data_IF_525994147518
#
_entry.id   IF_525994147518
#
_cell.length_a   1.000
_cell.length_b   1.000
_cell.length_c   1.000
_cell.angle_alpha   90.00
_cell.angle_beta   90.00
_cell.angle_gamma   90.00
#
_symmetry.space_group_name_H-M   'P 1'
#
loop_
_entity.id
_entity.type
_entity.pdbx_description
1 polymer ?
#
# COMPACT_ATOMS: atom_id res chain seq x y z
N UNK A 1 -6.94 -5.57 -2.18
CA UNK A 1 -6.52 -4.12 -3.02
C UNK A 1 -5.87 -4.82 -4.28
N UNK A 2 -5.82 -3.76 -5.21
CA UNK A 2 -4.77 -4.35 -6.34
C UNK A 2 -3.11 -3.70 -5.90
N UNK A 3 -2.89 -4.99 -5.76
CA UNK A 3 -1.39 -4.99 -5.81
C UNK A 3 -0.98 -6.01 -6.93
N UNK A 4 -0.08 -6.16 -7.51
CA UNK A 4 0.18 -6.37 -9.02
C UNK A 4 0.27 -8.21 -9.37
N UNK A 5 -0.71 -9.17 -8.09
CA UNK A 5 -0.61 -10.28 -8.51
C UNK A 5 -1.90 -10.55 -8.71
N UNK A 6 -1.89 -10.83 -10.62
CA UNK A 6 -3.17 -11.05 -11.34
C UNK A 6 -3.50 -12.88 -11.22
N UNK A 7 -3.05 -13.38 -10.16
CA UNK A 7 -3.29 -15.03 -10.42
C UNK A 7 -4.62 -15.47 -10.51
N UNK A 8 -5.52 -14.30 -9.38
CA UNK A 8 -7.00 -14.47 -9.60
C UNK A 8 -7.27 -13.12 -10.13
N UNK A 9 -7.40 -12.95 -11.27
CA UNK A 9 -8.21 -12.14 -11.54
C UNK A 9 -9.45 -11.54 -11.42
N UNK A 10 -10.54 -12.61 -11.15
CA UNK A 10 -11.79 -12.55 -10.54
C UNK A 10 -12.00 -11.57 -9.36
N UNK A 11 -11.33 -12.07 -8.39
CA UNK A 11 -10.82 -11.45 -6.84
C UNK A 11 -10.29 -9.94 -7.21
N UNK A 12 -9.22 -9.75 -8.17
CA UNK A 12 -8.59 -8.74 -8.25
C UNK A 12 -9.68 -7.47 -9.33
N UNK A 13 -10.37 -8.12 -10.07
CA UNK A 13 -11.66 -7.41 -10.64
C UNK A 13 -13.11 -6.87 -9.61
N UNK A 14 -13.01 -7.76 -8.76
CA UNK A 14 -13.65 -7.33 -7.72
C UNK A 14 -13.09 -6.14 -6.42
N UNK A 15 -11.99 -6.56 -6.37
CA UNK A 15 -11.54 -5.21 -5.23
C UNK A 15 -10.98 -4.08 -6.10
N UNK A 16 -11.34 -4.17 -7.30
CA UNK A 16 -10.76 -2.50 -8.27
C UNK A 16 -12.49 -2.51 -7.98
N UNK A 17 -13.28 -3.03 -8.36
CA UNK A 17 -14.88 -2.32 -8.42
C UNK A 17 -15.19 -2.20 -7.45
N UNK A 18 -15.24 -2.76 -5.86
CA UNK A 18 -15.17 -2.28 -4.55
C UNK A 18 -14.11 -1.06 -4.38
N UNK A 19 -13.15 -1.52 -4.00
CA UNK A 19 -12.39 -0.34 -4.24
C UNK A 19 -12.51 0.92 -5.01
N UNK A 20 -12.89 1.07 -6.34
CA UNK A 20 -13.38 2.71 -6.93
C UNK A 20 -14.82 3.10 -5.86
N UNK A 21 -15.51 1.88 -5.63
CA UNK A 21 -16.88 2.50 -5.59
C UNK A 21 -16.68 3.18 -4.13
N UNK A 22 -16.00 2.70 -3.36
CA UNK A 22 -15.64 2.78 -1.93
C UNK A 22 -15.16 4.72 -1.82
N UNK A 23 -14.17 4.59 -2.69
CA UNK A 23 -13.68 5.93 -2.78
C UNK A 23 -14.49 6.82 -3.23
N UNK A 24 -15.45 6.77 -4.23
CA UNK A 24 -16.34 7.63 -4.87
C UNK A 24 -17.14 7.75 -3.51
N UNK A 25 -17.73 6.59 -2.99
CA UNK A 25 -18.59 7.02 -2.21
C UNK A 25 -18.25 8.11 -0.58
N UNK A 26 -17.07 7.73 -0.29
CA UNK A 26 -16.41 8.35 0.86
C UNK A 26 -16.01 9.81 0.39
N UNK A 27 -15.40 10.32 -1.20
CA UNK A 27 -15.22 11.45 -1.90
C UNK A 27 -16.49 12.27 -1.54
N UNK A 28 -17.46 11.61 -2.24
CA UNK A 28 -18.92 12.27 -2.33
C UNK A 28 -19.67 12.85 -0.57
N UNK A 29 -19.48 11.99 0.29
CA UNK A 29 -19.70 12.28 2.10
C UNK A 29 -19.17 13.40 1.94
N UNK A 30 -18.06 13.04 2.13
CA UNK A 30 -16.96 14.54 2.25
C UNK A 30 -16.83 16.01 1.66
N UNK A 31 -17.08 15.68 0.08
CA UNK A 31 -17.29 16.79 -0.76
C UNK A 31 -18.46 17.66 -0.56
N UNK A 32 -18.98 18.21 0.14
CA UNK A 32 -20.50 18.56 0.06
C UNK A 32 -20.79 20.02 -1.03
N UNK A 33 -19.46 20.71 -0.54
CA UNK A 33 -19.51 21.86 -0.65
C UNK A 33 -18.41 22.72 -1.35
N UNK A 34 -18.40 23.97 -2.65
CA UNK A 34 -17.28 24.11 -3.47
C UNK A 34 -16.23 24.87 -2.20
N UNK A 35 -14.77 24.34 -2.24
CA UNK A 35 -14.28 24.72 -1.71
C UNK A 35 -13.73 26.52 -2.11
N UNK A 36 -14.25 26.88 -3.65
CA UNK A 36 -13.72 28.28 -3.35
C UNK A 36 -14.98 29.44 -3.09
N UNK A 37 -16.28 28.99 -3.32
CA UNK A 37 -17.13 29.28 -2.75
C UNK A 37 -18.16 28.92 -1.80
N UNK A 38 -17.90 28.25 -0.89
CA UNK A 38 -19.28 27.48 -0.14
C UNK A 38 -20.23 27.20 -0.59
N UNK A 39 -20.55 27.47 -1.62
CA UNK A 39 -21.67 27.07 -2.40
C UNK A 39 -21.83 25.80 -2.20
N UNK A 40 -22.90 24.88 -2.23
CA UNK A 40 -23.46 23.49 -2.21
C UNK A 40 -22.97 23.26 -4.25
N UNK A 41 -22.31 21.87 -3.88
CA UNK A 41 -22.22 20.95 -4.93
C UNK A 41 -22.80 19.82 -5.35
N UNK A 42 -22.80 19.65 -6.59
CA UNK A 42 -24.62 18.65 -7.08
C UNK A 42 -23.49 17.87 -7.88
N UNK A 43 -23.85 16.27 -7.87
CA UNK A 43 -22.81 15.23 -8.52
C UNK A 43 -23.26 15.57 -10.44
N UNK A 44 -22.53 14.92 -10.99
CA UNK A 44 -22.93 15.31 -12.48
C UNK A 44 -21.86 13.90 -13.29
N UNK A 45 -22.60 13.70 -14.72
CA UNK A 45 -21.50 12.49 -14.93
C UNK A 45 -21.83 11.25 -14.21
N UNK A 46 -22.95 10.79 -13.94
CA UNK A 46 -23.16 9.16 -13.22
C UNK A 46 -22.26 9.61 -11.71
N UNK A 47 -22.30 10.60 -10.97
CA UNK A 47 -21.13 10.87 -9.86
C UNK A 47 -19.72 11.07 -9.75
N UNK A 48 -19.13 10.96 -11.30
CA UNK A 48 -17.62 11.00 -11.74
C UNK A 48 -16.72 12.54 -11.07
N UNK A 49 -17.43 13.33 -10.99
CA UNK A 49 -17.69 14.60 -11.11
C UNK A 49 -18.57 14.94 -10.34
N UNK A 50 -18.39 16.76 -9.52
CA UNK A 50 -19.28 17.51 -8.95
C UNK A 50 -19.25 18.73 -9.55
N UNK A 51 -20.34 19.40 -9.55
CA UNK A 51 -20.09 20.90 -9.92
C UNK A 51 -20.89 21.72 -9.20
N UNK A 52 -20.43 22.66 -8.96
CA UNK A 52 -20.70 24.39 -7.74
C UNK A 52 -22.48 24.76 -8.79
N UNK A 53 -23.25 24.99 -7.44
CA UNK A 53 -24.72 25.38 -8.24
C UNK A 53 -24.72 27.12 -7.74
N UNK A 54 -23.58 27.30 -7.40
CA UNK A 54 -23.34 29.09 -7.43
C UNK A 54 -23.22 28.79 -9.49
N UNK A 55 -23.86 30.13 -9.48
CA UNK A 55 -23.96 30.41 -11.36
C UNK A 55 -22.65 31.45 -11.46
N UNK A 56 -22.35 32.13 -10.24
CA UNK A 56 -21.05 33.25 -10.64
C UNK A 56 -19.84 32.67 -11.02
N UNK A 57 -19.80 30.44 -10.06
CA UNK A 57 -18.78 30.25 -9.58
C UNK A 57 -18.50 29.09 -11.06
N UNK A 58 -19.51 27.77 -10.72
CA UNK A 58 -19.43 26.95 -11.69
C UNK A 58 -18.35 26.10 -11.71
N UNK A 59 -17.57 26.34 -10.70
CA UNK A 59 -16.25 25.50 -10.71
C UNK A 59 -16.65 23.83 -10.47
N UNK A 60 -15.76 23.11 -11.24
CA UNK A 60 -16.17 21.91 -11.28
C UNK A 60 -14.96 21.51 -10.27
N UNK A 61 -15.58 19.91 -9.44
CA UNK A 61 -14.77 19.48 -8.51
C UNK A 61 -14.87 17.92 -9.14
N UNK A 62 -13.51 17.44 -8.53
CA UNK A 62 -12.80 15.62 -8.97
C UNK A 62 -13.04 15.16 -7.46
N UNK A 63 -12.49 13.75 -7.79
CA UNK A 63 -12.11 13.08 -6.64
C UNK A 63 -10.75 13.33 -6.15
N UNK A 64 -10.30 13.74 -5.04
CA UNK A 64 -9.48 13.29 -4.43
C UNK A 64 -8.60 11.82 -4.42
N UNK A 65 -7.50 11.93 -4.67
CA UNK A 65 -6.66 11.12 -4.78
C UNK A 65 -5.30 11.53 -4.10
N UNK A 66 -4.54 10.78 -3.17
CA UNK A 66 -3.86 11.46 -2.28
C UNK A 66 -2.63 10.24 -2.71
N UNK A 67 -1.74 10.97 -3.24
CA UNK A 67 -0.45 9.88 -3.61
C UNK A 67 0.71 9.53 -2.71
N UNK A 68 1.12 8.48 -2.12
CA UNK A 68 1.86 8.09 -1.16
C UNK A 68 3.13 7.60 -1.70
N UNK A 69 4.05 7.35 -1.48
CA UNK A 69 5.11 6.67 -1.93
C UNK A 69 5.34 6.30 -0.80
N UNK A 70 5.56 4.31 -1.14
CA UNK A 70 5.78 3.52 0.15
C UNK A 70 7.44 2.51 -0.63
N UNK A 71 8.30 2.18 -0.13
CA UNK A 71 9.47 1.91 -0.59
C UNK A 71 10.24 0.95 0.36
N UNK A 72 10.65 -0.35 -0.13
CA UNK A 72 11.42 -0.82 0.26
C UNK A 72 13.21 -1.01 0.13
N UNK A 73 13.48 -0.28 1.79
CA UNK A 73 14.96 -0.23 1.53
C UNK A 73 15.89 -1.37 1.64
N UNK A 74 16.69 -1.26 0.65
CA UNK A 74 17.35 -2.28 0.28
C UNK A 74 19.35 -1.99 0.74
N UNK A 75 19.59 -3.05 1.44
CA UNK A 75 21.32 -2.80 1.60
C UNK A 75 21.68 -4.15 0.10
N UNK A 76 22.06 -3.54 -0.85
CA UNK A 76 22.68 -4.67 -1.31
C UNK A 76 23.79 -5.47 -1.45
N UNK A 77 24.99 -4.59 -0.31
CA UNK A 77 26.33 -5.21 0.15
C UNK A 77 26.00 -6.19 1.43
N UNK A 78 25.22 -6.20 2.00
CA UNK A 78 24.80 -6.77 3.52
C UNK A 78 23.25 -7.63 2.77
N UNK A 79 23.03 -7.58 1.54
CA UNK A 79 21.76 -8.47 1.33
C UNK A 79 20.63 -8.44 2.45
N UNK A 80 20.87 -7.43 2.92
CA UNK A 80 19.50 -7.11 4.01
C UNK A 80 18.57 -6.15 3.61
N UNK A 81 17.22 -5.81 4.19
CA UNK A 81 16.62 -4.63 4.05
C UNK A 81 15.87 -3.97 5.11
N UNK A 82 15.40 -2.69 5.38
CA UNK A 82 15.22 -1.93 6.20
C UNK A 82 13.65 -1.80 6.33
N UNK A 83 12.51 -2.52 7.39
CA UNK A 83 11.93 -2.46 7.73
C UNK A 83 11.28 -2.05 8.87
N UNK A 84 10.05 -1.18 9.41
CA UNK A 84 9.48 -0.76 10.40
C UNK A 84 8.24 -0.89 10.78
N UNK A 85 8.15 -0.69 12.30
CA UNK A 85 6.79 -0.80 12.75
C UNK A 85 6.48 0.24 13.58
N UNK A 86 5.00 0.81 13.34
CA UNK A 86 4.24 1.77 13.80
C UNK A 86 3.66 1.12 15.22
N UNK A 87 3.46 2.15 16.23
CA UNK A 87 2.65 1.68 17.43
C UNK A 87 1.02 1.48 16.67
N UNK A 88 0.49 2.41 15.78
CA UNK A 88 -0.57 2.28 15.43
C UNK A 88 -1.10 0.47 14.78
N UNK A 89 0.19 -0.41 14.34
CA UNK A 89 0.03 -1.60 13.60
C UNK A 89 0.00 -2.57 14.53
N UNK A 90 -0.95 -3.57 13.99
CA UNK A 90 -1.06 -4.64 15.25
C UNK A 90 0.43 -5.27 15.86
N UNK A 91 1.00 -5.39 16.86
CA UNK A 91 1.84 -5.83 17.28
C UNK A 91 2.98 -6.97 16.32
N UNK A 92 3.84 -6.44 16.28
CA UNK A 92 5.20 -7.38 15.80
C UNK A 92 4.89 -7.22 14.21
N UNK A 93 4.04 -6.36 13.42
CA UNK A 93 3.79 -6.20 11.86
C UNK A 93 5.01 -5.75 11.51
N UNK A 94 5.74 -6.12 11.07
CA UNK A 94 6.64 -4.95 10.04
C UNK A 94 6.58 -4.87 8.67
N UNK A 95 6.74 -3.51 8.08
CA UNK A 95 6.37 -3.14 6.82
C UNK A 95 7.39 -2.64 6.12
N UNK A 96 7.08 -1.99 5.04
CA UNK A 96 7.96 -0.71 3.77
C UNK A 96 8.16 0.32 4.96
N UNK A 97 8.83 1.38 4.80
CA UNK A 97 8.49 2.95 5.07
C UNK A 97 7.20 3.60 4.09
N UNK A 98 6.93 4.24 4.11
CA UNK A 98 5.51 4.69 3.57
C UNK A 98 5.20 6.12 3.88
N UNK A 99 5.31 7.39 3.24
CA UNK A 99 4.68 8.63 3.40
C UNK A 99 4.27 9.31 2.31
N UNK A 100 3.50 10.54 2.10
CA UNK A 100 2.66 11.38 0.99
C UNK A 100 3.96 12.10 0.39
N UNK A 101 3.41 12.31 -0.81
CA UNK A 101 4.36 13.19 -1.64
C UNK A 101 4.42 14.83 -1.34
N UNK A 102 4.95 15.96 -1.13
CA UNK A 102 4.65 17.42 -1.19
C UNK A 102 4.48 17.73 -2.06
N UNK A 103 3.82 18.80 -2.39
CA UNK A 103 3.67 19.89 -3.37
C UNK A 103 4.78 20.20 -4.15
N UNK A 104 5.72 20.10 -4.91
CA UNK A 104 6.19 20.09 -5.46
C UNK A 104 7.51 19.26 -5.65
N UNK A 105 7.24 18.32 -5.35
CA UNK A 105 8.28 17.25 -5.34
C UNK A 105 8.27 16.26 -6.17
N UNK A 106 9.33 15.37 -6.58
CA UNK A 106 9.22 13.77 -7.35
C UNK A 106 9.04 12.93 -6.49
N UNK A 107 8.27 11.68 -7.15
CA UNK A 107 8.26 10.77 -6.49
C UNK A 107 9.34 9.95 -5.64
N UNK A 108 10.49 9.93 -6.17
CA UNK A 108 11.71 10.12 -6.27
C UNK A 108 12.73 10.37 -4.94
N UNK A 109 12.53 11.89 -4.68
CA UNK A 109 12.24 13.08 -3.82
C UNK A 109 11.79 12.86 -2.70
N UNK A 110 10.37 12.36 -2.65
CA UNK A 110 9.37 11.95 -1.40
C UNK A 110 10.25 10.64 -1.03
N UNK A 111 10.66 9.38 -2.05
CA UNK A 111 11.04 8.41 -1.23
C UNK A 111 12.59 7.98 -0.46
N UNK A 112 13.58 9.57 -0.80
CA UNK A 112 14.45 9.76 0.05
C UNK A 112 14.23 11.00 0.90
N UNK A 113 13.53 11.73 0.59
CA UNK A 113 13.04 12.53 1.74
C UNK A 113 12.04 11.99 3.10
N UNK A 114 10.99 10.93 3.21
CA UNK A 114 10.64 9.90 3.77
C UNK A 114 12.10 9.39 4.25
N UNK A 115 12.35 8.07 3.77
CA UNK A 115 13.49 7.58 4.12
C UNK A 115 14.31 8.15 5.12
N UNK A 116 14.64 9.15 4.71
CA UNK A 116 15.63 9.88 6.05
C UNK A 116 15.29 10.44 7.17
N UNK A 117 14.17 11.04 7.02
CA UNK A 117 13.62 11.91 8.03
C UNK A 117 12.43 10.66 9.07
N UNK A 118 12.35 9.46 8.81
CA UNK A 118 11.75 8.68 9.68
C UNK A 118 13.16 7.14 9.80
N UNK A 119 14.18 7.77 9.93
CA UNK A 119 15.11 6.22 9.58
C UNK A 119 16.44 6.62 9.62
N UNK A 120 17.61 8.17 9.45
CA UNK A 120 18.39 9.06 8.78
C UNK A 120 19.05 8.11 7.84
N UNK A 121 18.18 7.29 7.09
CA UNK A 121 19.06 6.32 5.92
C UNK A 121 19.24 7.40 4.57
N UNK A 122 20.46 7.78 4.31
CA UNK A 122 20.26 8.06 2.94
C UNK A 122 19.90 7.03 1.84
N UNK A 123 19.54 7.51 0.57
CA UNK A 123 19.08 6.47 0.00
C UNK A 123 19.66 7.35 -1.60
N UNK A 124 20.67 6.70 -2.68
CA UNK A 124 20.69 6.83 -3.62
C UNK A 124 19.76 6.41 -5.33
N UNK A 125 20.18 5.05 -5.63
CA UNK A 125 19.04 4.69 -6.61
C UNK A 125 17.65 4.55 -6.26
N UNK A 126 16.81 4.98 -6.95
CA UNK A 126 15.26 5.04 -6.34
C UNK A 126 14.50 4.10 -8.22
N UNK A 127 14.38 3.26 -7.91
CA UNK A 127 13.49 2.31 -8.67
C UNK A 127 11.92 1.90 -8.46
N UNK A 128 11.20 2.80 -9.57
CA UNK A 128 9.70 1.90 -9.47
C UNK A 128 9.43 0.61 -9.46
N UNK A 129 8.41 -0.17 -8.61
CA UNK A 129 8.28 -1.34 -8.69
C UNK A 129 6.90 -1.39 -9.22
N UNK A 130 5.49 -0.92 -8.85
CA UNK A 130 4.45 -0.87 -8.76
C UNK A 130 3.50 0.00 -8.26
N UNK A 131 2.08 0.11 -8.34
CA UNK A 131 0.87 1.56 -7.77
C UNK A 131 0.04 0.26 -6.94
N UNK A 132 -0.31 0.56 -6.16
CA UNK A 132 -1.89 -0.06 -6.07
C UNK A 132 -2.66 1.17 -5.61
N UNK A 133 -4.08 1.42 -5.49
CA UNK A 133 -5.21 2.04 -5.37
C UNK A 133 -5.68 1.83 -4.08
N UNK A 134 -5.42 2.30 -2.75
CA UNK A 134 -5.42 1.92 -1.54
C UNK A 134 -6.73 2.67 -0.99
N UNK A 135 -8.41 2.68 -0.99
CA UNK A 135 -9.52 3.28 -0.85
C UNK A 135 -9.91 2.67 1.04
N UNK A 136 -8.73 2.34 1.71
CA UNK A 136 -9.25 2.03 2.95
C UNK A 136 -8.88 2.62 4.35
N UNK A 137 -7.90 4.33 3.65
CA UNK A 137 -7.93 5.02 4.76
C UNK A 137 -9.12 5.63 5.70
N UNK A 138 -8.52 6.63 6.63
CA UNK A 138 -9.60 7.34 6.88
C UNK A 138 -10.69 7.99 6.22
N UNK A 139 -12.30 8.22 6.55
CA UNK A 139 -12.84 8.77 5.91
C UNK A 139 -12.73 10.14 5.64
N UNK A 140 -11.97 10.71 6.06
CA UNK A 140 -11.24 12.42 5.63
C UNK A 140 -10.41 12.01 4.27
N UNK A 141 -9.98 10.62 3.35
CA UNK A 141 -9.19 10.46 2.99
C UNK A 141 -9.66 9.57 2.03
N UNK A 142 -10.59 9.62 0.80
CA UNK A 142 -11.15 8.80 0.19
C UNK A 142 -10.27 8.07 -0.63
N UNK A 143 -9.09 8.23 -0.77
CA UNK A 143 -8.32 7.30 -1.90
C UNK A 143 -7.01 7.56 -1.74
N UNK A 144 -5.95 6.67 -1.09
CA UNK A 144 -4.76 6.94 -1.13
C UNK A 144 -4.25 6.23 -2.59
N UNK A 145 -2.80 6.70 -3.21
CA UNK A 145 -2.37 6.09 -4.28
C UNK A 145 -1.23 5.47 -4.04
N UNK A 146 -1.09 4.51 -3.13
CA UNK A 146 0.08 3.76 -3.19
C UNK A 146 1.53 3.57 -4.13
N UNK A 147 2.43 3.92 -4.48
CA UNK A 147 3.53 3.84 -5.07
C UNK A 147 4.79 3.14 -4.84
N UNK A 148 4.82 2.33 -5.20
CA UNK A 148 5.47 1.21 -4.71
C UNK A 148 7.32 1.44 -5.39
N UNK A 149 8.02 1.55 -4.22
CA UNK A 149 9.93 1.67 -4.89
C UNK A 149 10.69 1.06 -4.38
N UNK A 150 11.65 0.42 -4.74
CA UNK A 150 13.12 0.07 -4.33
C UNK A 150 13.98 1.11 -3.95
N UNK A 151 14.20 1.27 -2.94
CA UNK A 151 15.02 2.49 -2.71
C UNK A 151 16.73 1.66 -2.04
N UNK A 152 18.01 2.11 -2.75
CA UNK A 152 18.95 1.58 -2.23
C UNK A 152 20.03 2.71 -1.54
N UNK A 153 20.11 1.71 -0.42
CA UNK A 153 20.84 2.48 0.76
C UNK A 153 22.25 2.83 0.80
N UNK A 154 22.69 4.10 1.52
CA UNK A 154 24.23 4.48 1.12
C UNK A 154 24.91 4.12 2.46
N UNK A 155 23.97 3.60 3.02
CA UNK A 155 24.72 3.49 4.81
C UNK A 155 23.37 1.94 5.66
N UNK A 156 24.17 1.88 6.49
CA UNK A 156 23.31 1.12 7.52
C UNK A 156 22.99 2.00 9.19
N UNK A 157 23.67 3.03 9.07
CA UNK A 157 23.79 3.71 10.46
C UNK A 157 22.05 4.55 10.41
N UNK A 158 21.30 3.60 11.24
CA UNK A 158 20.35 4.29 12.02
C UNK A 158 19.88 5.32 13.14
N UNK A 159 19.47 5.97 12.03
CA UNK A 159 18.63 7.21 13.67
C UNK A 159 17.03 7.17 13.19
N UNK A 160 16.17 6.43 14.08
CA UNK A 160 14.91 6.61 13.89
C UNK A 160 14.38 7.06 14.87
N UNK A 161 13.25 7.81 13.96
CA UNK A 161 12.34 8.81 14.58
C UNK A 161 11.13 8.22 15.23
N UNK A 162 11.49 8.43 16.76
CA UNK A 162 10.33 7.97 17.67
C UNK A 162 8.89 8.26 17.89
N UNK A 163 8.87 9.65 17.10
CA UNK A 163 7.64 10.72 17.31
C UNK A 163 6.81 9.41 16.21
N UNK A 164 7.09 8.88 15.25
CA UNK A 164 6.22 8.47 13.98
C UNK A 164 6.40 6.93 13.96
N UNK A 165 7.78 6.13 14.21
CA UNK A 165 8.37 5.05 14.43
C UNK A 165 8.27 4.44 15.81
N UNK A 166 8.00 3.43 15.94
CA UNK A 166 8.08 2.48 16.98
C UNK A 166 9.12 1.92 17.11
N UNK A 167 9.80 1.37 15.57
CA UNK A 167 11.21 0.78 15.62
C UNK A 167 11.11 0.49 14.13
N UNK A 168 13.02 0.73 13.44
CA UNK A 168 13.08 0.40 12.58
C UNK A 168 14.46 -0.46 12.39
N UNK A 169 14.80 -1.30 11.56
CA UNK A 169 15.51 -2.79 11.72
C UNK A 169 16.03 -3.22 10.24
N UNK A 170 16.96 -3.25 9.75
CA UNK A 170 17.66 -4.17 9.10
C UNK A 170 17.50 -5.49 9.28
N UNK A 171 16.84 -6.55 8.26
CA UNK A 171 16.25 -7.88 8.40
C UNK A 171 17.04 -8.01 6.96
N UNK A 172 17.76 -9.41 7.28
CA UNK A 172 18.83 -10.55 6.16
C UNK A 172 17.43 -10.90 5.46
N UNK A 173 17.50 -11.20 4.51
CA UNK A 173 16.45 -11.79 3.13
C UNK A 173 16.53 -13.44 3.72
N UNK A 174 17.56 -14.17 4.58
CA UNK A 174 16.88 -15.20 5.20
C UNK A 174 15.61 -15.26 6.27
N UNK A 175 15.84 -13.93 6.83
CA UNK A 175 14.93 -13.84 7.98
C UNK A 175 13.57 -13.64 7.24
N UNK A 176 13.75 -12.41 6.51
CA UNK A 176 12.83 -12.18 5.55
C UNK A 176 11.85 -13.77 4.96
N UNK A 177 12.93 -14.47 4.21
CA UNK A 177 12.06 -15.72 3.92
C UNK A 177 11.40 -16.69 4.61
N UNK A 178 12.35 -16.84 6.08
CA UNK A 178 11.79 -17.04 6.98
C UNK A 178 10.55 -17.18 7.26
N UNK A 179 10.04 -15.32 7.61
CA UNK A 179 8.79 -15.35 8.15
C UNK A 179 7.72 -15.04 7.02
N UNK A 180 8.19 -14.69 5.71
CA UNK A 180 7.14 -15.39 4.34
C UNK A 180 7.12 -16.77 4.35
N UNK A 181 7.38 -18.01 4.85
CA UNK A 181 7.35 -19.06 5.20
C UNK A 181 6.54 -19.32 6.60
N UNK A 182 6.74 -18.90 7.49
CA UNK A 182 5.93 -19.31 8.61
C UNK A 182 4.47 -18.80 8.70
N UNK A 183 4.18 -17.68 7.91
CA UNK A 183 3.18 -17.22 7.82
C UNK A 183 2.46 -17.95 7.15
N UNK A 184 1.30 -19.04 7.88
CA UNK A 184 0.23 -19.94 7.60
C UNK A 184 -0.82 -18.62 6.90
N UNK A 185 -0.23 -17.96 6.12
CA UNK A 185 -1.14 -17.39 5.24
C UNK A 185 -2.35 -17.44 4.55
N UNK A 186 -2.20 -18.80 4.38
CA UNK A 186 -3.74 -19.93 3.50
C UNK A 186 -5.00 -19.62 4.51
N UNK A 187 -4.40 -19.70 5.66
CA UNK A 187 -5.26 -19.83 7.07
C UNK A 187 -6.07 -18.85 7.25
N UNK A 188 -5.12 -17.94 7.59
CA UNK A 188 -5.68 -16.11 8.05
C UNK A 188 -6.48 -15.69 6.93
N UNK A 189 -6.19 -15.49 5.91
CA UNK A 189 -6.81 -15.51 4.41
C UNK A 189 -7.98 -16.07 4.34
N UNK A 190 -8.12 -17.69 4.33
CA UNK A 190 -9.84 -17.93 4.47
C UNK A 190 -10.38 -17.65 5.87
N UNK A 191 -9.76 -17.45 6.94
CA UNK A 191 -10.49 -16.94 7.87
C UNK A 191 -10.95 -15.41 7.67
N UNK A 192 -10.62 -14.45 7.48
CA UNK A 192 -10.78 -13.08 6.80
C UNK A 192 -12.25 -13.43 6.15
N UNK A 193 -12.23 -14.25 4.58
CA UNK A 193 -12.62 -14.48 3.68
C UNK A 193 -14.06 -14.73 4.49
N UNK A 194 -13.92 -15.74 5.03
CA UNK A 194 -15.07 -16.10 5.54
C UNK A 194 -15.67 -15.46 6.54
N UNK A 195 -14.88 -14.66 7.72
CA UNK A 195 -15.79 -13.89 8.37
C UNK A 195 -16.69 -12.69 7.70
N UNK A 196 -15.74 -12.07 6.20
CA UNK A 196 -16.54 -11.07 5.03
C UNK A 196 -17.95 -11.46 4.91
N UNK A 197 -17.68 -12.93 4.41
CA UNK A 197 -19.11 -13.77 3.90
C UNK A 197 -19.90 -13.74 5.22
N UNK A 198 -20.01 -14.10 6.57
CA UNK A 198 -20.30 -13.27 7.48
C UNK A 198 -21.19 -12.73 7.76
N UNK A 199 -20.35 -11.27 7.64
CA UNK A 199 -20.81 -9.74 8.06
C UNK A 199 -22.07 -9.20 6.51
N UNK A 200 -21.31 -10.13 5.22
CA UNK A 200 -22.34 -9.48 4.17
C UNK A 200 -23.71 -10.14 4.49
N UNK A 201 -24.07 -11.56 5.12
CA UNK A 201 -24.93 -11.91 5.96
C UNK A 201 -25.33 -11.48 7.14
N UNK A 202 -25.11 -10.54 7.31
CA UNK A 202 -26.12 -9.64 8.49
C UNK A 202 -25.91 -10.26 9.53
N UNK A 203 -24.55 -10.22 10.33
CA UNK A 203 -24.79 -10.66 12.19
C UNK A 203 -24.71 -9.75 12.89
N UNK A 204 -25.23 -9.56 13.53
CA UNK A 204 -25.60 -8.06 14.78
C UNK A 204 -23.77 -7.70 15.13
N UNK A 205 -24.37 -6.80 15.75
CA UNK A 205 -23.41 -6.06 16.50
C UNK A 205 -23.07 -6.00 17.32
N UNK A 206 -22.15 -6.71 18.20
CA UNK A 206 -21.82 -7.57 19.40
C UNK A 206 -20.40 -7.81 19.87
N UNK A 207 -19.42 -8.09 18.54
CA UNK A 207 -18.32 -8.71 19.37
C UNK A 207 -17.00 -7.87 19.06
N UNK A 208 -16.28 -7.12 19.98
CA UNK A 208 -15.05 -6.71 19.72
C UNK A 208 -13.88 -7.29 19.02
N UNK A 209 -13.35 -7.20 17.76
CA UNK A 209 -12.54 -7.65 16.76
C UNK A 209 -11.15 -7.84 16.77
N UNK A 210 -10.46 -7.32 18.23
CA UNK A 210 -9.79 -7.40 18.65
C UNK A 210 -8.72 -8.89 18.78
N UNK A 211 -9.51 -9.17 19.59
CA UNK A 211 -9.10 -10.34 20.31
C UNK A 211 -8.83 -11.77 19.88
N UNK A 212 -9.03 -12.01 18.15
CA UNK A 212 -9.31 -13.18 17.64
C UNK A 212 -7.92 -13.66 16.65
N UNK A 213 -6.44 -13.03 17.07
CA UNK A 213 -5.06 -13.54 16.46
C UNK A 213 -4.53 -14.62 16.93
N UNK A 214 -5.68 -15.38 18.36
CA UNK A 214 -4.35 -16.44 18.83
C UNK A 214 -4.29 -17.64 17.91
N UNK A 215 -3.39 -17.91 17.26
CA UNK A 215 -3.08 -18.67 16.72
C UNK A 215 -2.54 -20.22 17.24
N UNK A 216 -3.87 -20.98 17.30
CA UNK A 216 -2.94 -21.80 17.88
C UNK A 216 -1.69 -22.91 17.32
N UNK A 217 -0.77 -22.58 17.75
CA UNK A 217 0.62 -23.37 17.96
C UNK A 217 1.77 -22.02 18.55
N UNK A 218 2.50 -23.07 19.53
CA UNK A 218 3.77 -22.18 20.56
C UNK A 218 4.22 -21.71 20.78
N UNK A 219 4.82 -21.26 19.06
CA UNK A 219 5.86 -20.01 19.11
C UNK A 219 4.72 -18.57 17.97
N UNK A 220 5.28 -17.76 18.86
CA UNK A 220 4.85 -16.86 17.90
C UNK A 220 5.83 -16.26 17.17
N UNK A 221 5.72 -16.50 15.64
CA UNK A 221 6.49 -15.70 14.81
C UNK A 221 6.98 -14.56 15.09
N UNK A 222 8.06 -14.24 15.51
CA UNK A 222 8.52 -13.07 15.84
C UNK A 222 8.79 -11.83 15.34
N UNK A 223 8.58 -11.83 13.55
CA UNK A 223 7.82 -11.07 12.76
C UNK A 223 6.81 -11.63 11.54
N UNK A 224 6.05 -10.82 11.22
CA UNK A 224 5.00 -10.98 10.01
C UNK A 224 5.03 -9.95 9.47
N UNK A 225 4.35 -9.85 7.95
CA UNK A 225 4.10 -8.73 7.28
C UNK A 225 2.70 -8.59 7.18
N UNK A 226 2.42 -7.22 5.99
CA UNK A 226 0.86 -7.14 5.61
C UNK A 226 0.72 -8.06 4.87
N UNK A 227 -0.37 -8.49 4.44
CA UNK A 227 -1.52 -9.62 3.65
C UNK A 227 -0.93 -9.46 2.36
N UNK A 228 -1.22 -11.17 2.04
CA UNK A 228 -0.72 -10.97 0.23
C UNK A 228 -0.46 -10.06 -0.30
N UNK A 229 -2.45 -9.49 -0.86
CA UNK A 229 -3.05 -8.21 -1.43
C UNK A 229 -2.10 -6.92 -1.14
N UNK A 230 -1.22 -7.00 0.33
CA UNK A 230 -1.09 -5.32 -0.06
C UNK A 230 0.92 -5.20 -0.15
N UNK A 231 0.55 -3.78 -1.42
CA UNK A 231 1.49 -3.51 -1.88
C UNK A 231 2.97 -3.74 -0.97
N UNK A 232 2.78 -3.86 0.08
CA UNK A 232 4.44 -3.41 1.02
C UNK A 232 4.91 -5.20 1.20
N UNK A 233 4.11 -6.00 0.57
CA UNK A 233 4.12 -7.28 0.82
C UNK A 233 4.38 -8.34 -0.39
N UNK A 234 4.34 -7.42 -1.32
CA UNK A 234 4.32 -7.77 -2.88
C UNK A 234 5.94 -6.98 -3.18
N UNK A 235 5.91 -5.76 -2.76
CA UNK A 235 7.71 -5.53 -2.64
C UNK A 235 8.78 -6.32 -1.98
N UNK A 236 8.05 -6.83 -0.62
CA UNK A 236 9.34 -7.58 0.56
C UNK A 236 9.31 -8.71 -0.47
N UNK A 237 8.15 -9.45 -0.47
CA UNK A 237 8.00 -11.20 -1.68
C UNK A 237 8.81 -11.07 -2.77
N UNK A 238 8.45 -10.09 -3.92
CA UNK A 238 9.32 -10.26 -4.97
C UNK A 238 10.76 -9.66 -4.69
N UNK A 239 11.43 -8.93 -3.80
CA UNK A 239 12.90 -8.84 -3.14
C UNK A 239 13.09 -9.96 -2.62
N UNK A 240 12.24 -10.60 -1.99
CA UNK A 240 13.03 -11.99 -0.89
C UNK A 240 13.25 -13.07 -2.38
N UNK A 241 12.46 -13.52 -3.19
CA UNK A 241 12.57 -14.30 -3.81
C UNK A 241 13.27 -14.18 -5.15
N UNK A 242 13.12 -12.77 -5.81
CA UNK A 242 14.64 -12.41 -6.61
C UNK A 242 15.65 -13.92 -6.79
N UNK A 243 15.83 -14.19 -7.25
CA UNK A 243 17.33 -15.31 -7.12
C UNK A 243 18.23 -14.07 -7.48
N UNK A 244 19.29 -14.59 -6.82
CA UNK A 244 20.59 -13.82 -6.74
C UNK A 244 21.35 -14.16 -7.88
N UNK A 245 20.97 -14.07 -8.93
CA UNK A 245 22.24 -14.33 -10.42
C UNK A 245 22.59 -13.26 -10.51
N UNK A 246 23.83 -13.75 -9.77
CA UNK A 246 25.09 -13.24 -10.07
C UNK A 246 25.38 -13.32 -11.30
N UNK A 247 25.06 -13.14 -12.25
CA UNK A 247 25.84 -13.37 -14.14
C UNK A 247 25.30 -12.83 -15.00
N UNK A 248 25.49 -11.73 -15.36
CA UNK A 248 24.47 -10.78 -16.59
C UNK A 248 24.21 -11.69 -17.39
N UNK A 249 22.50 -12.11 -17.16
CA UNK A 249 22.06 -11.83 -18.56
C UNK A 249 20.43 -10.75 -18.89
N UNK A 250 20.37 -9.40 -19.18
CA UNK A 250 19.46 -9.15 -19.37
C UNK A 250 18.78 -9.67 -20.01
N UNK A 251 17.60 -9.98 -19.12
CA UNK A 251 16.31 -10.52 -19.60
C UNK A 251 15.26 -9.62 -20.11
N UNK A 252 15.53 -9.06 -21.19
CA UNK A 252 14.76 -8.44 -21.66
C UNK A 252 12.95 -8.92 -21.45
N UNK A 253 11.95 -8.27 -20.92
CA UNK A 253 10.51 -8.39 -20.78
C UNK A 253 10.13 -8.54 -22.37
N UNK A 254 9.77 -9.62 -22.60
CA UNK A 254 8.47 -9.82 -23.84
C UNK A 254 7.27 -9.06 -23.47
N UNK A 255 7.08 -7.86 -23.87
CA UNK A 255 5.61 -7.52 -23.90
C UNK A 255 4.99 -8.47 -24.77
N UNK A 256 3.86 -8.98 -25.10
CA UNK A 256 2.92 -9.81 -25.56
C UNK A 256 2.70 -8.84 -27.03
N UNK A 257 3.30 -8.88 -28.41
CA UNK A 257 2.70 -8.50 -29.03
C UNK A 257 1.57 -8.65 -29.37
N UNK A 258 0.22 -8.25 -28.91
CA UNK A 258 -1.06 -7.96 -29.09
C UNK A 258 -1.60 -7.32 -30.68
N UNK A 259 -0.59 -7.59 -31.80
CA UNK A 259 -1.41 -7.21 -32.96
C UNK A 259 -2.32 -7.89 -33.08
N UNK A 260 -3.76 -6.86 -32.60
CA UNK A 260 -4.91 -7.07 -33.98
C UNK A 260 -5.24 -5.98 -34.34
N UNK A 261 -4.84 -5.62 -35.80
CA UNK A 261 -5.47 -4.96 -36.22
C UNK A 261 -6.96 -5.36 -36.76
N UNK A 262 -7.46 -3.87 -37.02
CA UNK A 262 -8.91 -4.21 -37.92
C UNK A 262 -10.35 -4.59 -37.66
N UNK A 263 -11.02 -4.12 -37.33
CA UNK A 263 -12.52 -3.58 -37.46
C UNK A 263 -12.97 -2.04 -36.95
#
# INVERSE_FOLDING_TARGET
MVATDWDDERAMGDLAIAGHARALLEWHGSSKFCGNCGGKTVPMEAGRRKQCTNESCKKRVYPRIDPVVIMLVIDKENDCVLLSRQSRFVPRMWSCLAGFIEPGESLEEAVRRETWEETGIEVGEVVYHSSQPWPVGPSSMPCQLMVGFYAYAKSQVLNVDKEELEDAQWHSREDVKKALGFADYKKAQRMAAAKVGQMCRGVEKGQSLSADFNIENGEVAPMFFPGPFAIANHLISSWANQDTLVNGVQTQLKFPSSSLSNL
#
